data_IF_644299529725
#
_entry.id   IF_644299529725
#
_cell.length_a   1.000
_cell.length_b   1.000
_cell.length_c   1.000
_cell.angle_alpha   90.00
_cell.angle_beta   90.00
_cell.angle_gamma   90.00
#
_symmetry.space_group_name_H-M   'P 1'
#
loop_
_entity.id
_entity.type
_entity.pdbx_description
1 polymer ?
#
# COMPACT_ATOMS: atom_id res chain seq x y z
N UNK A 1 -1.87 -11.72 -34.84
CA UNK A 1 -2.12 -12.33 -33.51
C UNK A 1 -1.33 -11.93 -32.88
N UNK A 2 -1.72 -10.96 -31.97
CA UNK A 2 -1.82 -9.89 -31.30
C UNK A 2 -0.30 -10.01 -30.21
N UNK A 3 0.32 -10.56 -30.06
CA UNK A 3 0.32 -11.08 -28.30
C UNK A 3 1.55 -10.08 -27.77
N UNK A 4 1.65 -8.82 -28.49
CA UNK A 4 2.33 -8.02 -28.03
C UNK A 4 1.58 -6.69 -27.34
N UNK A 5 -0.18 -7.23 -27.41
CA UNK A 5 -0.45 -5.52 -26.42
C UNK A 5 -1.02 -6.39 -25.32
N UNK A 6 -1.04 -7.58 -24.93
CA UNK A 6 -1.26 -7.95 -24.05
C UNK A 6 -0.83 -8.14 -22.23
N UNK A 7 0.73 -8.18 -23.03
CA UNK A 7 1.25 -8.34 -21.99
C UNK A 7 1.47 -6.52 -21.75
N UNK A 8 1.99 -5.60 -22.87
CA UNK A 8 1.60 -3.96 -22.35
C UNK A 8 0.85 -3.64 -21.50
N UNK A 9 -0.74 -4.09 -21.71
CA UNK A 9 -1.87 -4.03 -21.05
C UNK A 9 -1.88 -4.34 -19.77
N UNK A 10 -1.40 -5.53 -19.66
CA UNK A 10 -1.29 -6.12 -18.39
C UNK A 10 -0.50 -5.75 -17.28
N UNK A 11 0.82 -4.65 -17.94
CA UNK A 11 1.97 -4.35 -16.86
C UNK A 11 1.05 -2.78 -16.94
N UNK A 12 0.25 -2.28 -17.65
CA UNK A 12 -0.70 -0.63 -17.46
C UNK A 12 -1.85 -1.08 -16.50
N UNK A 13 -2.18 -2.34 -16.16
CA UNK A 13 -3.31 -1.98 -15.21
C UNK A 13 -2.80 -2.27 -13.79
N UNK A 14 -1.31 -3.09 -13.96
CA UNK A 14 -0.91 -3.68 -12.85
C UNK A 14 -0.10 -2.15 -12.26
N UNK A 15 -0.12 -1.23 -12.77
CA UNK A 15 0.81 -0.06 -12.38
C UNK A 15 -0.26 0.83 -11.77
N UNK A 16 -1.30 0.64 -12.88
CA UNK A 16 -2.56 1.60 -12.72
C UNK A 16 -3.43 1.50 -10.77
N UNK A 17 -3.49 -0.31 -10.63
CA UNK A 17 -3.95 -0.51 -9.25
C UNK A 17 -2.28 -0.20 -8.43
N UNK A 18 -1.32 -0.16 -8.49
CA UNK A 18 -0.49 0.24 -7.60
C UNK A 18 -0.28 1.68 -7.35
N UNK A 19 -0.82 2.39 -8.32
CA UNK A 19 -0.81 4.02 -8.31
C UNK A 19 -2.42 3.97 -7.08
N UNK A 20 -3.69 3.18 -7.47
CA UNK A 20 -3.93 3.59 -6.53
C UNK A 20 -4.00 3.02 -5.37
N UNK A 21 -3.36 1.98 -4.87
CA UNK A 21 -2.83 1.54 -3.38
C UNK A 21 -2.27 2.69 -3.05
N UNK A 22 -0.99 3.13 -4.11
CA UNK A 22 -0.27 4.64 -3.51
C UNK A 22 -1.03 5.29 -3.12
N UNK A 23 -2.15 5.86 -3.95
CA UNK A 23 -2.77 6.76 -3.30
C UNK A 23 -3.42 6.53 -2.04
N UNK A 24 -4.23 5.53 -1.65
CA UNK A 24 -4.71 5.27 -0.26
C UNK A 24 -3.09 5.35 0.57
N UNK A 25 -2.58 5.02 0.53
CA UNK A 25 -1.21 4.96 1.09
C UNK A 25 -1.15 6.82 1.46
N UNK A 26 -0.80 7.40 0.75
CA UNK A 26 -1.12 8.74 1.12
C UNK A 26 -1.71 10.14 1.02
N UNK A 27 -2.87 9.57 0.76
CA UNK A 27 -3.98 10.32 1.44
C UNK A 27 -4.44 10.13 2.83
N UNK A 28 -3.59 8.83 3.49
CA UNK A 28 -3.74 9.60 4.87
C UNK A 28 -2.98 10.69 5.38
N UNK A 29 -1.88 11.15 4.75
CA UNK A 29 -1.29 12.30 5.06
C UNK A 29 -2.49 13.98 4.68
N UNK A 30 -3.13 13.19 4.57
CA UNK A 30 -4.22 14.84 3.99
C UNK A 30 -5.13 15.19 4.94
N UNK A 31 -5.41 14.02 5.78
CA UNK A 31 -7.12 14.10 6.59
C UNK A 31 -7.17 13.81 7.59
N UNK A 32 -6.17 14.10 8.47
CA UNK A 32 -6.36 14.33 9.68
C UNK A 32 -6.73 13.12 10.85
N UNK A 33 -6.77 12.00 9.83
CA UNK A 33 -7.17 10.70 10.58
C UNK A 33 -6.06 10.11 11.25
N UNK A 34 -6.00 10.12 12.66
CA UNK A 34 -5.10 9.05 13.34
C UNK A 34 -4.44 7.97 12.38
N UNK A 35 -2.66 8.17 11.99
CA UNK A 35 -2.21 7.20 10.75
C UNK A 35 -2.67 5.98 11.57
N UNK A 36 -2.46 5.67 12.81
CA UNK A 36 -2.59 4.09 12.91
C UNK A 36 -4.28 3.66 13.53
N UNK A 37 -5.15 3.77 12.46
CA UNK A 37 -6.17 3.60 12.52
C UNK A 37 -6.01 1.87 12.41
N UNK A 38 -6.80 1.26 13.28
CA UNK A 38 -6.24 -0.38 12.55
C UNK A 38 -6.96 -0.97 11.63
N UNK A 39 -8.33 -0.41 11.37
CA UNK A 39 -8.77 -0.87 10.51
C UNK A 39 -8.44 -0.39 9.09
N UNK A 40 -7.81 0.73 8.89
CA UNK A 40 -6.84 0.91 7.84
C UNK A 40 -5.96 0.59 7.56
N UNK A 41 -4.83 -0.17 8.41
CA UNK A 41 -3.99 -1.04 8.25
C UNK A 41 -4.15 -2.39 7.59
N UNK A 42 -5.71 -3.10 8.04
CA UNK A 42 -6.09 -4.33 7.26
C UNK A 42 -6.62 -3.99 6.17
N UNK A 43 -6.95 -2.62 5.69
CA UNK A 43 -7.65 -2.55 4.56
C UNK A 43 -6.53 -2.51 3.50
N UNK A 44 -5.50 -1.75 4.02
CA UNK A 44 -4.00 -1.50 2.86
C UNK A 44 -3.46 -2.97 2.77
N UNK A 45 -3.14 -3.57 4.48
CA UNK A 45 -2.40 -5.28 4.04
C UNK A 45 -3.11 -6.25 2.62
N UNK A 46 -4.94 -5.61 2.90
CA UNK A 46 -5.92 -6.78 1.88
C UNK A 46 -5.88 -5.98 0.76
N UNK A 47 -5.58 -4.79 0.38
CA UNK A 47 -5.24 -4.45 -0.79
C UNK A 47 -3.54 -4.66 -1.32
N UNK A 48 -3.00 -4.71 -0.80
CA UNK A 48 -1.50 -5.44 -1.22
C UNK A 48 -1.37 -6.57 -1.46
N UNK A 49 -2.27 -7.79 -0.76
CA UNK A 49 -3.04 -9.01 -0.60
C UNK A 49 -3.00 -8.93 -2.15
N UNK A 50 -4.19 -8.04 -2.89
CA UNK A 50 -5.32 -8.34 -3.84
C UNK A 50 -3.71 -8.06 -4.58
N UNK A 51 -3.32 -6.96 -4.85
CA UNK A 51 -2.17 -7.09 -5.88
C UNK A 51 -1.47 -8.24 -6.27
N UNK A 52 -0.84 -8.50 -5.37
CA UNK A 52 0.05 -9.18 -4.92
C UNK A 52 -0.07 -10.58 -5.75
N UNK A 53 -1.74 -11.07 -5.87
CA UNK A 53 -2.11 -12.27 -6.30
C UNK A 53 -2.45 -12.10 -7.79
N UNK A 54 -2.77 -10.71 -8.19
CA UNK A 54 -2.72 -10.14 -9.99
C UNK A 54 -1.53 -10.50 -10.66
N UNK A 55 -0.36 -9.52 -9.44
CA UNK A 55 0.99 -10.17 -10.16
C UNK A 55 1.58 -11.55 -10.29
N UNK A 56 0.62 -12.29 -9.59
CA UNK A 56 1.45 -13.67 -9.45
C UNK A 56 0.70 -14.34 -10.41
N UNK A 57 -0.66 -13.73 -10.66
CA UNK A 57 -1.33 -14.46 -11.85
C UNK A 57 -0.86 -13.95 -13.11
N UNK A 58 -0.29 -12.93 -13.50
CA UNK A 58 0.10 -12.24 -15.01
C UNK A 58 1.89 -13.02 -15.30
N UNK A 59 2.50 -13.19 -14.22
CA UNK A 59 3.70 -14.04 -14.04
C UNK A 59 3.15 -15.12 -14.65
N UNK A 60 2.60 -15.58 -13.72
CA UNK A 60 2.17 -17.36 -14.56
C UNK A 60 1.61 -17.87 -15.43
N UNK A 61 1.13 -16.35 -15.92
CA UNK A 61 0.52 -16.50 -17.65
C UNK A 61 2.03 -15.79 -18.64
N UNK A 62 2.69 -15.66 -18.06
CA UNK A 62 3.88 -15.11 -18.46
C UNK A 62 3.61 -13.72 -19.27
N UNK A 63 2.71 -12.71 -18.96
CA UNK A 63 2.44 -11.94 -19.64
C UNK A 63 3.58 -10.75 -19.16
N UNK A 64 4.10 -10.77 -17.57
CA UNK A 64 5.23 -9.85 -17.19
C UNK A 64 6.34 -11.01 -16.66
N UNK A 65 7.48 -10.66 -16.55
CA UNK A 65 8.53 -10.96 -15.98
C UNK A 65 8.26 -11.10 -14.21
N UNK A 66 9.27 -11.79 -13.95
CA UNK A 66 8.90 -11.98 -12.02
C UNK A 66 9.56 -10.62 -11.26
N UNK A 67 10.24 -10.03 -12.48
CA UNK A 67 11.42 -8.77 -12.14
C UNK A 67 10.71 -7.37 -12.12
N UNK A 68 9.44 -7.57 -13.04
CA UNK A 68 8.44 -6.52 -12.99
C UNK A 68 7.69 -6.62 -11.98
N UNK A 69 7.01 -8.07 -11.62
CA UNK A 69 5.83 -7.81 -10.85
C UNK A 69 6.63 -7.17 -9.46
N UNK A 70 7.96 -8.01 -9.17
CA UNK A 70 8.97 -8.02 -7.80
C UNK A 70 8.67 -6.17 -7.83
N UNK A 71 9.47 -5.40 -8.43
CA UNK A 71 9.15 -4.17 -8.84
C UNK A 71 8.22 -2.88 -8.36
N UNK A 72 7.09 -3.83 -8.85
CA UNK A 72 5.40 -3.02 -8.63
C UNK A 72 5.82 -3.20 -6.91
N UNK A 73 5.67 -4.53 -6.45
CA UNK A 73 5.41 -4.57 -4.97
C UNK A 73 6.44 -3.88 -4.45
N UNK A 74 7.29 -4.02 -4.53
CA UNK A 74 8.99 -3.48 -3.41
C UNK A 74 8.85 -1.67 -3.55
N UNK A 75 8.07 -1.45 -4.84
CA UNK A 75 7.88 0.17 -4.63
C UNK A 75 6.76 0.86 -3.64
N UNK A 76 5.45 -0.20 -3.71
CA UNK A 76 4.55 -0.15 -2.41
C UNK A 76 5.31 -0.32 -1.12
N UNK A 77 5.79 -1.31 -0.93
CA UNK A 77 6.80 -1.67 0.86
C UNK A 77 7.13 -1.16 0.98
N UNK A 78 8.04 -0.47 -0.02
CA UNK A 78 8.83 1.19 1.25
C UNK A 78 8.57 2.49 1.33
N UNK A 79 7.32 2.44 0.58
CA UNK A 79 6.79 3.81 0.39
C UNK A 79 5.63 3.27 2.20
N UNK A 80 5.35 2.55 1.87
CA UNK A 80 4.37 1.61 3.40
C UNK A 80 5.36 1.93 4.60
N UNK A 81 6.74 1.17 4.48
CA UNK A 81 7.62 1.49 5.73
C UNK A 81 7.80 2.80 5.65
N UNK A 82 8.15 4.04 4.66
CA UNK A 82 8.62 5.45 5.07
C UNK A 82 7.11 5.66 6.01
N UNK A 83 5.96 5.68 5.45
CA UNK A 83 5.24 6.01 6.53
C UNK A 83 4.88 5.39 7.92
N UNK A 84 5.02 3.96 8.23
CA UNK A 84 5.21 3.42 9.67
C UNK A 84 6.55 4.07 9.93
N UNK A 85 7.60 4.23 9.51
CA UNK A 85 9.04 4.94 10.25
C UNK A 85 8.70 6.52 10.49
N UNK A 86 7.79 7.50 9.92
CA UNK A 86 7.18 8.89 9.78
C UNK A 86 6.26 8.66 11.31
N UNK A 87 5.38 7.79 11.05
CA UNK A 87 4.36 8.03 11.95
C UNK A 87 4.57 7.53 13.47
N UNK A 88 5.79 6.50 13.73
CA UNK A 88 6.53 6.08 14.94
C UNK A 88 7.50 7.58 15.41
N UNK A 89 7.96 8.14 15.05
CA UNK A 89 8.73 9.17 14.98
C UNK A 89 7.53 10.65 15.92
N UNK A 90 5.87 10.93 15.43
CA UNK A 90 5.18 11.71 15.84
C UNK A 90 4.69 10.84 17.65
N UNK A 91 4.61 9.76 17.31
CA UNK A 91 4.29 8.96 18.74
C UNK A 91 5.31 9.66 19.99
N UNK A 92 6.14 9.74 19.59
CA UNK A 92 7.33 10.19 20.80
C UNK A 92 7.18 12.05 20.74
N UNK A 93 5.88 12.15 19.97
CA UNK A 93 6.01 14.47 20.73
C UNK A 93 4.56 14.11 21.86
N UNK A 94 3.82 13.18 21.90
CA UNK A 94 2.66 13.47 22.25
C UNK A 94 2.07 12.41 23.61
N UNK A 95 3.30 12.53 24.65
CA UNK A 95 2.45 12.16 25.99
C UNK A 95 3.04 13.46 26.65
N UNK A 96 2.09 14.36 27.56
CA UNK A 96 1.89 14.57 28.78
C UNK A 96 0.81 13.96 29.52
N UNK A 97 0.91 13.18 30.40
CA UNK A 97 -0.03 12.61 31.30
C UNK A 97 -1.54 13.27 31.24
N UNK A 98 -2.44 13.12 30.85
CA UNK A 98 -3.84 13.25 30.43
C UNK A 98 -4.48 11.92 31.23
N UNK A 99 -4.48 12.21 32.25
CA UNK A 99 -5.80 11.03 33.03
C UNK A 99 -6.52 10.86 32.60
N UNK A 100 -6.98 9.30 32.52
CA UNK A 100 -8.24 8.92 32.09
C UNK A 100 -9.21 9.36 34.01
N UNK A 101 -9.65 10.49 33.92
CA UNK A 101 -10.54 10.42 35.05
C UNK A 101 -11.52 9.72 34.53
N UNK A 102 -12.34 8.80 35.63
CA UNK A 102 -13.35 8.52 35.51
C UNK A 102 -14.83 9.37 35.95
N UNK A 103 -15.45 9.68 34.77
CA UNK A 103 -16.20 10.51 34.89
C UNK A 103 -17.63 10.04 36.15
N UNK A 104 -18.39 10.93 36.62
CA UNK A 104 -19.21 10.12 38.25
C UNK A 104 -20.49 9.30 37.42
#
# INVERSE_FOLDING_TARGET
MDNVDFAAKALEILESDAERIMRLIRVQRENLVLPNCPLYQEVLDTQMFGLSREVDFAVRLGLISREEGKRILDRLEEELARLDAEVARDVSVSRPDAGCRPTP
#
